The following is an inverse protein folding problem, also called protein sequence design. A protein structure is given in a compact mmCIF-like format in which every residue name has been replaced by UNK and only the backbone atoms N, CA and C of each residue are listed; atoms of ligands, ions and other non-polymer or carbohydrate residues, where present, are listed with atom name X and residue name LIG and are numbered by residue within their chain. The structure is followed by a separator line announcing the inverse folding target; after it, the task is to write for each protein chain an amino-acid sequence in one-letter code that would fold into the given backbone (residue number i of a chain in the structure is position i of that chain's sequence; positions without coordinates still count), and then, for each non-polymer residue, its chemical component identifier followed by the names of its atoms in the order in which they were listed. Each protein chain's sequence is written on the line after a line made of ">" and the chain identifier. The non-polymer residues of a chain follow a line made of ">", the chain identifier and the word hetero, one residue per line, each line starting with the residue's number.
data_IF_805605186217
#
_entry.id   IF_805605186217
#
_cell.length_a   1.000
_cell.length_b   1.000
_cell.length_c   1.000
_cell.angle_alpha   90.00
_cell.angle_beta   90.00
_cell.angle_gamma   90.00
#
_symmetry.space_group_name_H-M   'P 1'
#
loop_
_entity.id
_entity.type
_entity.pdbx_description
1 polymer ?
#
# COMPACT_ATOMS: atom_id res chain seq x y z
N UNK A 1 1.62 -3.33 -0.46
CA UNK A 1 2.18 -3.14 -1.34
C UNK A 1 3.57 -1.90 -1.55
N UNK A 2 4.18 -2.03 -1.97
CA UNK A 2 5.70 -0.93 -1.86
C UNK A 2 5.60 -0.16 -3.14
N UNK A 3 6.11 1.05 -3.09
CA UNK A 3 6.77 1.59 -4.24
C UNK A 3 7.80 2.26 -4.04
N UNK A 4 8.53 2.35 -4.39
CA UNK A 4 10.58 2.72 -3.92
C UNK A 4 10.18 4.19 -3.67
N UNK A 5 9.78 5.17 -4.70
CA UNK A 5 9.97 6.19 -4.56
C UNK A 5 8.17 7.07 -3.79
N UNK A 6 7.10 6.41 -4.18
CA UNK A 6 5.86 7.07 -3.68
C UNK A 6 5.45 6.19 -2.71
N UNK A 7 6.23 5.41 -1.88
CA UNK A 7 6.38 4.84 -0.46
C UNK A 7 5.23 3.38 -0.20
N UNK A 8 4.30 3.53 0.70
CA UNK A 8 3.08 2.38 1.18
C UNK A 8 2.05 2.78 0.03
N UNK A 9 1.62 2.16 -0.53
CA UNK A 9 0.20 2.48 -0.99
C UNK A 9 -1.00 2.07 0.16
N UNK A 10 -1.34 3.41 0.19
CA UNK A 10 -2.67 3.99 1.59
C UNK A 10 -3.68 3.34 1.07
N UNK A 11 -4.27 3.73 -0.30
CA UNK A 11 -5.60 3.01 -0.54
C UNK A 11 -5.97 4.19 -1.68
N UNK A 12 -7.08 4.75 -2.00
CA UNK A 12 -7.82 5.00 -3.44
C UNK A 12 -9.34 5.71 -2.96
N UNK A 13 -9.15 7.12 -3.17
CA UNK A 13 -10.30 7.85 -3.37
C UNK A 13 -10.87 8.93 -4.24
N UNK A 14 -12.13 8.73 -5.41
CA UNK A 14 -11.93 9.59 -6.11
C UNK A 14 -11.10 9.63 -6.90
N UNK A 15 -10.99 8.46 -7.48
CA UNK A 15 -9.88 8.05 -8.90
C UNK A 15 -8.37 8.21 -8.66
N UNK A 16 -7.78 8.99 -7.32
CA UNK A 16 -6.42 9.02 -7.06
C UNK A 16 -6.25 7.42 -6.30
N UNK A 17 -4.65 7.48 -6.08
CA UNK A 17 -4.05 6.69 -5.59
C UNK A 17 -3.35 7.39 -4.49
N UNK A 18 -3.39 7.28 -3.01
CA UNK A 18 -2.28 7.71 -2.15
C UNK A 18 -1.75 6.96 -1.35
N UNK A 19 -0.22 7.56 -1.62
CA UNK A 19 1.02 6.79 -1.61
C UNK A 19 1.48 7.55 -0.55
N UNK A 20 2.30 7.17 0.47
CA UNK A 20 2.40 7.61 2.19
C UNK A 20 3.78 7.92 1.95
N UNK A 21 4.61 8.78 1.05
CA UNK A 21 5.52 9.37 0.94
C UNK A 21 5.24 10.76 -0.06
N UNK A 22 3.89 10.78 -0.67
CA UNK A 22 3.23 11.54 -1.71
C UNK A 22 2.58 12.27 -1.07
N UNK A 23 1.28 11.70 -0.17
CA UNK A 23 0.49 12.21 0.14
C UNK A 23 0.07 10.99 1.00
N UNK A 24 -0.43 10.77 2.48
CA UNK A 24 -0.84 9.52 3.50
C UNK A 24 -2.40 10.40 3.78
N UNK A 25 -2.88 11.14 3.48
CA UNK A 25 -3.87 11.90 3.74
C UNK A 25 -4.51 11.46 5.32
N UNK A 26 -3.89 12.24 5.85
CA UNK A 26 -3.81 11.67 7.30
C UNK A 26 -4.15 10.08 7.84
N UNK A 27 -3.59 9.60 6.86
CA UNK A 27 -4.43 7.98 7.39
C UNK A 27 -2.85 7.22 8.25
N UNK A 28 -3.36 6.43 9.05
CA UNK A 28 -2.53 5.71 9.99
C UNK A 28 -2.52 4.15 9.87
N UNK A 29 -3.31 3.83 8.69
CA UNK A 29 -3.61 2.17 7.93
C UNK A 29 -3.08 2.51 6.30
N UNK A 30 -2.90 1.10 6.00
CA UNK A 30 -1.72 0.98 4.65
C UNK A 30 -3.30 -0.23 4.31
N UNK A 31 -3.95 -0.04 2.99
CA UNK A 31 -4.77 -1.14 2.00
C UNK A 31 -3.57 -2.97 2.49
N UNK A 32 -4.26 -3.75 2.33
CA UNK A 32 -3.22 -4.92 2.54
C UNK A 32 -4.22 -5.74 1.46
N UNK A 33 -3.76 -7.03 1.07
CA UNK A 33 -4.01 -7.96 0.39
C UNK A 33 -3.90 -9.16 0.67
N UNK A 34 -5.25 -10.10 0.51
CA UNK A 34 -4.66 -11.08 1.10
C UNK A 34 -3.55 -12.13 -0.01
N UNK A 35 -3.19 -12.01 -1.25
CA UNK A 35 -2.49 -12.58 -1.87
C UNK A 35 -1.86 -11.06 -2.94
N UNK A 36 -0.64 -11.73 -3.10
CA UNK A 36 -0.11 -10.80 -4.65
C UNK A 36 -1.18 -10.45 -6.05
N UNK A 37 -1.68 -11.48 -6.16
CA UNK A 37 -2.37 -11.91 -7.29
C UNK A 37 -3.76 -11.21 -7.25
N UNK A 38 -3.97 -10.67 -5.82
CA UNK A 38 -4.94 -9.64 -5.85
C UNK A 38 -4.35 -8.22 -5.40
N UNK A 39 -3.26 -8.09 -5.05
CA UNK A 39 -2.80 -6.68 -5.05
C UNK A 39 -2.46 -6.55 -6.53
N UNK A 40 -2.42 -7.24 -7.62
CA UNK A 40 -1.63 -6.94 -8.62
C UNK A 40 -3.19 -6.81 -9.99
N UNK A 41 -4.61 -7.54 -8.93
CA UNK A 41 -5.89 -7.26 -9.81
C UNK A 41 -5.92 -5.74 -9.30
N UNK A 42 -6.04 -5.39 -8.14
CA UNK A 42 -6.00 -3.71 -7.91
C UNK A 42 -5.61 -3.09 -8.39
N UNK A 43 -3.98 -3.11 -8.92
CA UNK A 43 -2.90 -2.32 -9.70
C UNK A 43 -3.42 -2.30 -11.70
N UNK A 44 -4.10 -3.39 -11.41
CA UNK A 44 -4.38 -3.64 -12.61
C UNK A 44 -5.67 -2.78 -13.23
N UNK A 45 -6.62 -2.65 -12.26
CA UNK A 45 -7.80 -1.43 -12.37
C UNK A 45 -7.47 -0.94 -12.46
N UNK A 46 -6.53 -0.19 -12.20
CA UNK A 46 -6.32 1.44 -12.74
C UNK A 46 -6.66 1.93 -14.38
N UNK A 47 -6.88 3.22 -14.32
CA UNK A 47 -7.02 3.90 -15.38
C UNK A 47 -5.76 3.63 -16.02
N UNK A 48 -3.80 3.68 -15.43
CA UNK A 48 -2.94 3.69 -15.88
C UNK A 48 -2.27 2.38 -14.64
N UNK A 49 -1.75 1.56 -15.17
CA UNK A 49 -1.51 0.79 -14.09
C UNK A 49 0.07 0.53 -13.77
N UNK A 50 0.30 0.47 -13.01
CA UNK A 50 1.90 0.05 -12.71
C UNK A 50 2.55 -0.65 -13.14
N UNK A 51 3.69 -0.88 -13.65
CA UNK A 51 4.21 -2.14 -14.20
C UNK A 51 4.76 -3.37 -12.57
N UNK A 52 4.44 -4.65 -13.06
CA UNK A 52 5.04 -4.96 -11.24
C UNK A 52 6.37 -4.92 -11.00
N UNK A 53 7.19 -4.56 -12.25
CA UNK A 53 9.14 -4.63 -11.69
C UNK A 53 8.89 -2.96 -10.63
N UNK A 54 8.06 -2.40 -10.41
CA UNK A 54 8.17 -1.20 -10.15
C UNK A 54 7.28 -1.02 -8.26
N UNK A 55 6.60 -2.33 -8.17
CA UNK A 55 5.84 -2.58 -6.91
C UNK A 55 7.38 -4.14 -6.47
N UNK A 56 7.08 -3.87 -4.75
CA UNK A 56 6.95 -4.85 -4.07
C UNK A 56 6.65 -5.28 -2.73
N UNK A 57 6.13 -6.40 -2.75
CA UNK A 57 4.92 -7.29 -2.03
C UNK A 57 5.93 -7.35 -1.02
N UNK A 58 5.42 -7.25 0.41
CA UNK A 58 6.05 -7.39 1.40
C UNK A 58 4.79 -8.08 2.42
N UNK A 59 5.06 -9.42 2.78
CA UNK A 59 3.94 -9.51 4.39
C UNK A 59 4.05 -9.03 4.60
N UNK A 60 2.44 -8.66 5.48
CA UNK A 60 2.56 -7.89 7.02
C UNK A 60 1.41 -9.01 7.96
N UNK A 61 1.99 -9.28 8.94
CA UNK A 61 0.76 -9.80 10.02
C UNK A 61 0.18 -8.28 10.59
N UNK A 62 -0.99 -8.61 10.31
CA UNK A 62 -2.03 -7.52 10.69
C UNK A 62 -3.56 -7.87 11.64
N UNK A 63 -3.93 -7.58 12.02
CA UNK A 63 -5.23 -7.80 12.97
C UNK A 63 -6.18 -7.05 12.18
N UNK A 64 -6.49 -6.45 11.50
CA UNK A 64 -7.80 -5.80 11.02
C UNK A 64 -7.81 -6.22 9.32
N UNK A 65 -8.66 -6.88 9.05
CA UNK A 65 -8.99 -7.46 7.13
C UNK A 65 -9.04 -6.49 6.56
N UNK A 66 -8.09 -6.65 5.64
CA UNK A 66 -7.85 -5.62 4.78
C UNK A 66 -7.11 -4.49 4.89
N UNK A 67 -6.59 -4.19 6.58
CA UNK A 67 -5.66 -3.16 6.74
C UNK A 67 -4.96 -3.51 7.49
N UNK A 68 -3.72 -2.50 7.20
CA UNK A 68 -2.25 -3.15 8.47
C UNK A 68 -2.13 -1.55 8.69
N UNK A 69 -2.04 -1.57 10.39
CA UNK A 69 -1.63 -0.10 11.07
C UNK A 69 0.09 0.26 10.90
N UNK A 70 0.56 1.60 10.57
CA UNK A 70 1.51 2.30 10.31
C UNK A 70 2.96 0.93 11.43
N UNK A 71 2.87 0.58 12.80
CA UNK A 71 3.36 -0.17 13.77
C UNK A 71 3.44 -1.58 13.07
N UNK A 72 2.34 -2.36 12.69
CA UNK A 72 2.27 -3.47 11.67
C UNK A 72 3.54 -3.43 10.29
N UNK A 73 3.10 -2.46 9.95
CA UNK A 73 3.63 -2.57 8.02
C UNK A 73 5.22 -2.49 8.85
N UNK A 74 5.91 -1.18 10.03
CA UNK A 74 7.53 -1.09 10.16
C UNK A 74 7.70 -2.64 10.73
N UNK A 75 7.01 -3.21 11.35
CA UNK A 75 7.58 -4.59 11.84
C UNK A 75 8.13 -5.77 10.71
N UNK A 76 7.35 -5.39 9.59
CA UNK A 76 7.38 -6.00 8.34
C UNK A 76 8.44 -5.28 7.04
N UNK A 77 8.97 -4.42 8.13
CA UNK A 77 10.47 -4.09 7.25
C UNK A 77 10.06 -2.98 6.39
N UNK A 78 9.09 -2.59 6.47
CA UNK A 78 8.47 -1.34 5.82
C UNK A 78 8.94 0.00 6.71
N UNK A 79 9.12 1.18 5.32
CA UNK A 79 9.50 2.57 6.13
C UNK A 79 8.56 3.37 6.65
N UNK A 80 8.78 3.97 7.67
CA UNK A 80 7.41 4.29 8.80
C UNK A 80 6.78 5.35 8.15
N UNK A 81 5.32 5.29 7.84
CA UNK A 81 5.32 7.05 7.50
C UNK A 81 4.39 8.02 8.32
N UNK A 82 4.42 9.29 8.25
CA UNK A 82 3.92 10.04 8.71
C UNK A 82 2.18 10.11 8.49
N UNK A 83 0.95 10.06 8.98
CA UNK A 83 -0.02 10.79 8.72
C UNK A 83 -0.79 11.81 7.65
#
# INVERSE_FOLDING_TARGET
>A
MVHSEQGVYIGSCMGLGFWSKLDAVGQTHAVVFDSKDQAMSCVNSWDNPMPESDLSFLPVEHKEPGYASIDECERAGVERWVP
#
